data_IF_986828835460
#
_entry.id   IF_986828835460
#
_cell.length_a   1.000
_cell.length_b   1.000
_cell.length_c   1.000
_cell.angle_alpha   90.00
_cell.angle_beta   90.00
_cell.angle_gamma   90.00
#
_symmetry.space_group_name_H-M   'P 1'
#
loop_
_entity.id
_entity.type
_entity.pdbx_description
1 polymer ?
#
# COMPACT_ATOMS: atom_id res chain seq x y z
N UNK A 1 -50.52 41.12 -15.78
CA UNK A 1 -49.82 39.63 -15.60
C UNK A 1 -48.54 39.58 -15.80
N UNK A 2 -47.82 39.00 -14.36
CA UNK A 2 -46.70 39.36 -14.30
C UNK A 2 -46.45 37.65 -14.30
N UNK A 3 -45.88 37.10 -15.53
CA UNK A 3 -45.23 36.07 -15.39
C UNK A 3 -43.84 35.73 -15.05
N UNK A 4 -43.72 35.73 -13.86
CA UNK A 4 -42.50 35.24 -13.03
C UNK A 4 -41.52 34.07 -13.95
N UNK A 5 -40.62 34.37 -14.28
CA UNK A 5 -39.63 33.16 -15.10
C UNK A 5 -39.13 32.39 -14.15
N UNK A 6 -39.79 31.21 -14.09
CA UNK A 6 -39.00 30.09 -13.80
C UNK A 6 -38.02 29.37 -14.36
N UNK A 7 -36.87 29.86 -13.78
CA UNK A 7 -35.37 29.71 -14.62
C UNK A 7 -34.58 29.51 -13.87
N UNK A 8 -34.81 28.03 -12.64
CA UNK A 8 -33.72 27.59 -11.11
C UNK A 8 -32.76 26.57 -12.49
N UNK A 9 -31.61 27.60 -12.89
CA UNK A 9 -30.82 26.66 -13.17
C UNK A 9 -29.96 27.15 -11.88
N UNK A 10 -29.76 25.74 -11.02
CA UNK A 10 -28.23 25.00 -10.32
C UNK A 10 -27.59 24.54 -11.40
N UNK A 11 -26.31 25.12 -11.58
CA UNK A 11 -25.42 24.00 -12.32
C UNK A 11 -24.81 22.98 -11.17
N UNK A 12 -25.51 21.73 -11.59
CA UNK A 12 -24.85 20.45 -10.41
C UNK A 12 -23.39 20.26 -11.09
N UNK A 13 -22.34 21.54 -10.35
CA UNK A 13 -21.01 21.30 -9.74
C UNK A 13 -21.08 19.39 -9.34
N UNK A 14 -21.19 19.25 -10.12
CA UNK A 14 -20.83 17.59 -9.88
C UNK A 14 -19.10 17.98 -10.23
N UNK A 15 -18.33 17.91 -9.36
CA UNK A 15 -16.72 17.71 -9.38
C UNK A 15 -16.52 16.65 -8.70
N UNK A 16 -16.55 15.70 -9.85
CA UNK A 16 -16.26 14.10 -9.62
C UNK A 16 -14.74 13.90 -9.26
N UNK A 17 -14.65 14.24 -7.85
CA UNK A 17 -13.33 14.01 -7.05
C UNK A 17 -12.67 12.73 -7.63
N UNK A 18 -12.07 12.85 -8.25
CA UNK A 18 -11.60 11.28 -8.95
C UNK A 18 -9.78 11.26 -7.95
N UNK A 19 -10.38 10.49 -6.69
CA UNK A 19 -9.28 10.25 -6.06
C UNK A 19 -8.06 9.10 -6.60
N UNK A 20 -7.02 9.62 -7.25
CA UNK A 20 -6.26 8.04 -8.06
C UNK A 20 -5.76 7.67 -6.64
N UNK A 21 -5.96 6.87 -6.45
CA UNK A 21 -5.74 5.86 -5.82
C UNK A 21 -3.89 6.49 -4.99
N UNK A 22 -4.04 6.69 -4.52
CA UNK A 22 -2.47 6.54 -3.70
C UNK A 22 -1.90 5.40 -4.04
N UNK A 23 -0.44 5.85 -4.43
CA UNK A 23 0.14 4.42 -4.51
C UNK A 23 0.20 3.53 -3.29
N UNK A 24 -0.41 2.11 -3.06
CA UNK A 24 -0.32 1.67 -1.45
C UNK A 24 0.67 0.83 -2.05
N UNK A 25 1.79 0.91 -0.47
CA UNK A 25 2.82 0.38 -0.46
C UNK A 25 2.70 -0.78 0.51
N UNK A 26 2.62 -2.40 0.70
CA UNK A 26 3.03 -3.27 1.57
C UNK A 26 4.03 -3.38 1.47
N UNK A 27 4.61 -3.92 3.26
CA UNK A 27 5.38 -4.91 3.84
C UNK A 27 5.29 -6.39 4.06
N UNK A 28 6.39 -7.04 3.17
CA UNK A 28 6.61 -8.11 3.21
C UNK A 28 7.62 -9.00 3.82
N UNK A 29 7.40 -9.44 4.95
CA UNK A 29 8.24 -10.28 5.45
C UNK A 29 8.55 -11.81 4.65
N UNK A 30 9.75 -11.98 3.86
CA UNK A 30 10.34 -13.42 3.76
C UNK A 30 11.22 -14.04 4.34
N UNK A 31 11.01 -15.20 5.01
CA UNK A 31 11.94 -15.97 5.68
C UNK A 31 12.14 -17.37 4.70
N UNK A 32 13.91 -17.07 5.05
CA UNK A 32 14.68 -18.04 4.53
C UNK A 32 14.82 -18.94 5.62
N UNK A 33 14.04 -20.65 5.54
CA UNK A 33 14.40 -21.48 6.37
C UNK A 33 15.29 -22.40 5.75
N UNK A 34 16.34 -22.54 6.95
CA UNK A 34 17.41 -23.75 6.32
C UNK A 34 17.54 -24.96 7.65
N UNK A 35 17.65 -26.22 7.18
CA UNK A 35 17.49 -27.26 7.62
C UNK A 35 18.52 -27.42 8.68
N UNK A 36 19.54 -26.74 8.32
CA UNK A 36 21.26 -26.91 8.94
C UNK A 36 21.36 -25.12 9.39
N UNK A 37 22.20 -24.56 10.36
CA UNK A 37 22.69 -23.58 10.12
C UNK A 37 21.54 -22.34 11.01
N UNK A 38 21.99 -20.99 10.10
CA UNK A 38 20.83 -20.10 10.89
C UNK A 38 20.23 -19.35 9.65
N UNK A 39 18.56 -19.91 10.28
CA UNK A 39 17.59 -19.33 9.60
C UNK A 39 17.65 -17.94 9.64
N UNK A 40 17.28 -17.20 8.07
CA UNK A 40 17.46 -15.48 8.15
C UNK A 40 15.87 -14.92 7.53
N UNK A 41 15.24 -13.52 8.04
CA UNK A 41 14.40 -12.93 7.12
C UNK A 41 14.69 -11.59 6.45
N UNK A 42 13.74 -10.84 5.69
CA UNK A 42 14.09 -9.86 4.99
C UNK A 42 12.89 -9.24 5.33
N UNK A 43 12.50 -7.63 5.45
CA UNK A 43 11.21 -7.00 5.35
C UNK A 43 11.58 -6.10 3.36
N UNK A 44 10.53 -6.39 3.22
CA UNK A 44 10.62 -5.78 1.45
C UNK A 44 9.50 -5.13 1.07
N UNK A 45 9.51 -3.64 1.02
CA UNK A 45 8.88 -2.87 0.41
C UNK A 45 8.22 -2.74 -0.82
N UNK A 46 7.20 -3.35 -1.30
CA UNK A 46 6.28 -3.43 -2.74
C UNK A 46 5.60 -2.09 -2.85
N UNK A 47 5.54 -2.10 -4.04
CA UNK A 47 4.25 -1.71 -4.67
C UNK A 47 3.30 -2.60 -4.91
N UNK A 48 1.93 -2.11 -4.79
CA UNK A 48 0.60 -2.79 -4.88
C UNK A 48 0.88 -3.71 -6.38
N UNK A 49 1.36 -3.07 -7.19
CA UNK A 49 1.70 -3.68 -8.78
C UNK A 49 2.75 -4.67 -8.43
N UNK A 50 3.03 -5.20 -7.52
CA UNK A 50 3.97 -6.45 -7.16
C UNK A 50 5.71 -5.86 -7.26
N UNK A 51 5.63 -4.91 -8.03
CA UNK A 51 7.32 -4.18 -7.83
C UNK A 51 7.99 -3.74 -6.43
N UNK A 52 8.91 -4.49 -6.20
CA UNK A 52 10.12 -4.21 -5.30
C UNK A 52 10.22 -2.83 -5.41
N UNK A 53 10.54 -2.07 -3.85
CA UNK A 53 11.05 -0.52 -4.06
C UNK A 53 11.90 -1.06 -3.59
N UNK A 54 12.22 -1.62 -2.26
CA UNK A 54 13.55 -1.38 -1.03
C UNK A 54 13.42 -2.65 -0.29
N UNK A 55 14.23 -3.13 0.32
CA UNK A 55 14.73 -3.93 1.28
C UNK A 55 14.57 -3.16 2.70
N UNK A 56 14.36 -3.50 3.75
CA UNK A 56 14.30 -2.58 5.21
C UNK A 56 14.91 -2.95 6.12
N UNK A 57 15.55 -4.30 5.79
CA UNK A 57 16.51 -4.67 6.62
C UNK A 57 17.98 -5.55 6.32
N UNK A 58 18.83 -4.56 7.04
CA UNK A 58 20.24 -4.76 6.12
C UNK A 58 20.92 -5.93 6.65
N UNK A 59 20.50 -6.54 8.01
CA UNK A 59 21.21 -7.99 8.50
C UNK A 59 20.05 -9.10 9.08
N UNK A 60 20.37 -9.85 9.69
CA UNK A 60 19.01 -10.96 10.36
C UNK A 60 19.13 -10.67 12.18
N UNK A 61 19.72 -9.08 11.83
CA UNK A 61 19.49 -9.52 13.64
C UNK A 61 18.39 -8.58 14.07
N UNK A 62 18.06 -9.18 15.16
CA UNK A 62 16.46 -8.25 15.85
C UNK A 62 15.40 -9.67 14.84
N UNK A 63 16.04 -10.47 14.09
CA UNK A 63 14.79 -11.02 13.48
C UNK A 63 14.87 -12.53 14.19
N UNK A 64 13.49 -13.18 14.08
CA UNK A 64 13.13 -14.26 15.00
C UNK A 64 13.94 -15.52 14.51
N UNK A 65 15.16 -15.97 14.32
CA UNK A 65 16.16 -16.66 13.87
C UNK A 65 16.18 -18.60 14.06
N UNK A 66 15.11 -18.75 15.22
CA UNK A 66 14.63 -19.91 15.83
C UNK A 66 13.39 -20.62 14.97
N UNK A 67 13.03 -21.61 13.86
CA UNK A 67 12.05 -22.14 13.74
C UNK A 67 11.34 -22.78 14.48
N UNK A 68 12.19 -22.77 15.73
CA UNK A 68 12.03 -24.12 16.62
C UNK A 68 11.43 -23.66 18.22
N UNK A 69 11.16 -22.53 18.13
CA UNK A 69 10.65 -22.07 19.91
C UNK A 69 9.44 -22.09 20.15
#
# INVERSE_FOLDING_TARGET
MRLTARVLIVPTFFLLAIELPAASEIVIAIRYLQTEGTSHSHLYLYREDGKILRQLTTDNSGQDVDPRS
#
